data_IF_931737969614
#
_entry.id   IF_931737969614
#
_cell.length_a   1.000
_cell.length_b   1.000
_cell.length_c   1.000
_cell.angle_alpha   90.00
_cell.angle_beta   90.00
_cell.angle_gamma   90.00
#
_symmetry.space_group_name_H-M   'P 1'
#
loop_
_entity.id
_entity.type
_entity.pdbx_description
1 polymer ?
#
# COMPACT_ATOMS: atom_id res chain seq x y z
N UNK A 1 -22.48 6.10 -14.04
CA UNK A 1 -22.05 6.02 -12.50
C UNK A 1 -20.98 5.51 -12.50
N UNK A 2 -19.40 5.09 -12.27
CA UNK A 2 -18.55 4.62 -12.45
C UNK A 2 -18.50 3.90 -10.77
N UNK A 3 -18.61 2.70 -10.44
CA UNK A 3 -19.01 2.34 -8.99
C UNK A 3 -17.18 2.46 -8.46
N UNK A 4 -17.41 3.12 -7.58
CA UNK A 4 -16.19 3.61 -6.63
C UNK A 4 -15.79 2.57 -6.03
N UNK A 5 -14.05 2.56 -6.45
CA UNK A 5 -13.63 1.13 -6.47
C UNK A 5 -13.52 0.58 -4.56
N UNK A 6 -13.59 -0.43 -4.76
CA UNK A 6 -13.38 -1.04 -3.08
C UNK A 6 -12.11 -0.78 -2.26
N UNK A 7 -11.91 0.13 -1.32
CA UNK A 7 -10.86 0.07 -0.41
C UNK A 7 -10.68 -0.60 1.09
N UNK A 8 -9.54 -1.04 1.03
CA UNK A 8 -9.22 -2.23 2.15
C UNK A 8 -8.84 -1.56 3.30
N UNK A 9 -9.28 -1.81 4.19
CA UNK A 9 -9.27 -0.54 5.86
C UNK A 9 -8.75 -1.90 6.75
N UNK A 10 -8.78 -2.68 5.88
CA UNK A 10 -7.69 -3.33 7.43
C UNK A 10 -7.00 -4.93 6.83
N UNK A 11 -5.81 -5.34 7.12
CA UNK A 11 -5.09 -6.79 6.82
C UNK A 11 -4.96 -7.15 7.82
N UNK A 12 -5.06 -8.25 8.48
CA UNK A 12 -5.28 -9.48 9.36
C UNK A 12 -3.97 -10.71 9.08
N UNK A 13 -3.26 -10.58 9.96
CA UNK A 13 -2.34 -11.92 9.94
C UNK A 13 -2.04 -12.62 10.71
N UNK A 14 -2.73 -13.94 10.02
CA UNK A 14 -2.69 -14.84 10.80
C UNK A 14 -2.20 -16.69 10.60
N UNK A 15 -1.50 -17.37 11.20
CA UNK A 15 -1.09 -18.66 10.70
C UNK A 15 -2.26 -19.42 10.35
N UNK A 16 -1.61 -20.48 9.44
CA UNK A 16 -2.70 -21.90 8.81
C UNK A 16 -3.75 -22.04 10.51
N UNK A 17 -2.97 -22.00 11.61
CA UNK A 17 -3.73 -22.60 12.17
C UNK A 17 -5.56 -21.64 13.16
N UNK A 18 -5.29 -20.53 12.09
CA UNK A 18 -5.97 -19.12 12.73
C UNK A 18 -6.01 -18.24 14.19
N UNK A 19 -4.49 -18.55 14.19
CA UNK A 19 -4.05 -17.54 15.41
C UNK A 19 -3.45 -16.21 15.08
N UNK A 20 -4.64 -15.32 15.16
CA UNK A 20 -3.68 -13.96 14.22
C UNK A 20 -2.64 -13.27 15.21
N UNK A 21 -1.79 -12.89 14.64
CA UNK A 21 -0.50 -12.22 15.22
C UNK A 21 -0.41 -10.50 14.48
N UNK A 22 -0.49 -10.53 13.86
CA UNK A 22 -0.48 -9.03 13.33
C UNK A 22 -1.74 -8.27 12.77
N UNK A 23 -2.08 -6.84 12.49
CA UNK A 23 -2.84 -6.33 11.74
C UNK A 23 -2.02 -4.70 10.59
N UNK A 24 -2.53 -4.51 9.63
CA UNK A 24 -2.29 -3.23 9.07
C UNK A 24 -4.20 -2.59 9.31
N UNK A 25 -3.99 -1.34 9.53
CA UNK A 25 -5.16 -0.71 9.50
C UNK A 25 -4.82 0.93 8.26
N UNK A 26 -5.89 0.71 7.50
CA UNK A 26 -5.15 1.51 5.93
C UNK A 26 -6.39 2.66 6.15
N UNK A 27 -5.94 3.70 6.58
CA UNK A 27 -7.03 4.95 6.50
C UNK A 27 -6.72 5.92 5.40
N UNK A 28 -7.70 6.28 4.62
CA UNK A 28 -7.77 7.22 3.08
C UNK A 28 -8.40 8.64 3.43
N UNK A 29 -7.63 9.34 3.16
CA UNK A 29 -8.32 10.91 2.78
C UNK A 29 -9.35 11.09 1.92
N UNK A 30 -10.39 12.22 1.41
CA UNK A 30 -11.53 12.71 1.13
C UNK A 30 -11.33 12.35 -0.14
N UNK A 31 -10.23 12.52 -0.54
CA UNK A 31 -9.91 12.00 -2.19
C UNK A 31 -9.86 10.54 -2.63
N UNK A 32 -9.61 9.74 -1.75
CA UNK A 32 -9.82 8.41 -1.70
C UNK A 32 -7.99 7.62 -1.25
N UNK A 33 -7.08 8.89 -1.20
CA UNK A 33 -5.40 8.57 -1.48
C UNK A 33 -5.59 7.76 0.12
N UNK A 34 -4.50 6.74 0.49
CA UNK A 34 -4.15 6.45 1.50
C UNK A 34 -3.08 7.00 2.58
N UNK A 35 -3.99 7.34 3.55
CA UNK A 35 -3.40 9.03 4.19
C UNK A 35 -2.72 8.00 5.10
N UNK A 36 -3.11 6.97 6.26
CA UNK A 36 -2.25 6.76 7.01
C UNK A 36 -2.23 4.84 7.15
N UNK A 37 -1.23 4.39 7.60
CA UNK A 37 -1.21 2.93 7.96
C UNK A 37 -0.21 3.06 9.38
N UNK A 38 -1.37 1.44 9.99
CA UNK A 38 -0.87 1.25 11.51
C UNK A 38 -0.48 0.19 11.46
N UNK A 39 -0.03 -0.12 11.82
CA UNK A 39 1.17 -1.78 12.14
C UNK A 39 0.85 -2.21 13.47
N UNK A 40 -0.16 -3.27 13.75
CA UNK A 40 -0.18 -3.29 14.96
C UNK A 40 0.21 -5.17 15.26
N UNK A 41 0.45 -5.41 16.24
CA UNK A 41 1.16 -6.64 16.51
C UNK A 41 -0.19 -7.50 17.74
N UNK A 42 -0.32 -8.53 17.92
CA UNK A 42 -1.16 -9.09 18.33
C UNK A 42 -0.70 -10.30 19.18
N UNK A 43 -1.50 -10.35 20.24
CA UNK A 43 -2.83 -10.27 21.30
C UNK A 43 -2.67 -8.67 21.44
N UNK A 44 -1.33 -8.34 21.79
CA UNK A 44 -1.05 -7.11 22.44
C UNK A 44 -1.91 -5.58 22.41
N UNK A 45 -2.34 -5.45 20.92
CA UNK A 45 -2.52 -4.46 19.57
C UNK A 45 -1.79 -3.54 20.18
N UNK A 46 -0.46 -3.31 20.39
CA UNK A 46 -0.01 -2.28 20.18
C UNK A 46 1.10 -1.36 19.08
N UNK A 47 0.47 -0.75 18.59
CA UNK A 47 0.83 0.21 16.91
C UNK A 47 2.79 -0.01 17.40
N UNK A 48 3.14 -0.89 16.68
CA UNK A 48 4.43 -0.94 16.43
C UNK A 48 5.42 -0.28 15.17
N UNK A 49 4.26 0.31 13.93
CA UNK A 49 4.71 0.82 12.99
C UNK A 49 3.67 2.13 12.84
N UNK A 50 3.77 3.04 11.73
CA UNK A 50 3.28 3.98 11.44
C UNK A 50 3.73 4.77 10.28
N UNK A 51 2.60 4.53 9.15
CA UNK A 51 2.91 5.41 8.23
C UNK A 51 1.86 6.51 8.26
N UNK A 52 2.84 7.60 7.35
CA UNK A 52 1.54 8.88 7.11
C UNK A 52 2.02 8.76 5.57
N UNK A 53 0.85 9.55 4.78
CA UNK A 53 1.32 9.79 3.52
C UNK A 53 1.07 11.10 2.80
N UNK A 54 1.27 11.82 1.91
CA UNK A 54 0.97 13.17 1.47
C UNK A 54 1.32 12.99 0.05
N UNK A 55 -0.05 13.13 -0.45
CA UNK A 55 0.03 13.19 -1.75
C UNK A 55 -0.04 14.88 -2.71
N UNK A 56 0.62 15.01 -2.93
CA UNK A 56 0.85 16.57 -4.15
C UNK A 56 1.65 16.34 -5.46
N UNK A 57 -0.36 16.99 -6.16
CA UNK A 57 -0.45 16.85 -7.58
C UNK A 57 0.34 18.10 -7.69
N UNK A 58 1.54 18.36 -8.71
CA UNK A 58 2.17 19.02 -9.00
C UNK A 58 1.68 19.23 -10.76
N UNK A 59 0.84 20.47 -11.03
CA UNK A 59 0.28 20.74 -12.01
C UNK A 59 1.22 22.26 -12.90
N UNK A 60 2.43 21.47 -13.20
CA UNK A 60 3.22 22.04 -13.93
C UNK A 60 2.65 22.12 -15.66
N UNK A 61 2.59 23.20 -16.72
CA UNK A 61 2.32 23.14 -17.90
C UNK A 61 3.35 22.45 -18.65
N UNK A 62 4.26 21.81 -17.76
CA UNK A 62 4.99 20.69 -18.90
C UNK A 62 4.71 19.57 -18.74
N UNK A 63 4.64 18.95 -17.81
CA UNK A 63 4.03 17.53 -17.65
C UNK A 63 3.44 17.08 -16.06
N UNK A 64 2.06 16.90 -15.63
CA UNK A 64 1.45 16.64 -14.70
C UNK A 64 2.27 15.61 -13.75
N UNK A 65 2.61 15.54 -12.43
CA UNK A 65 3.96 14.56 -11.60
C UNK A 65 3.32 14.73 -9.88
N UNK A 66 3.63 13.58 -9.43
CA UNK A 66 3.24 13.63 -8.48
C UNK A 66 4.16 13.31 -7.12
N UNK A 67 4.43 14.17 -6.18
CA UNK A 67 5.51 13.88 -5.48
C UNK A 67 4.42 13.12 -3.89
N UNK A 68 5.19 11.91 -3.58
CA UNK A 68 4.46 11.52 -2.38
C UNK A 68 5.53 11.59 -0.95
N UNK A 69 5.19 12.18 -0.37
CA UNK A 69 5.81 12.50 1.31
C UNK A 69 5.68 11.30 1.68
N UNK A 70 6.44 10.30 2.44
CA UNK A 70 6.65 9.49 3.61
C UNK A 70 7.18 9.41 4.69
N UNK A 71 6.15 9.33 5.77
CA UNK A 71 6.60 9.52 7.05
C UNK A 71 6.45 8.39 7.94
N UNK A 72 7.63 7.57 8.24
CA UNK A 72 7.83 6.79 9.32
C UNK A 72 7.94 6.96 10.71
N UNK A 73 6.57 6.49 11.52
CA UNK A 73 6.70 6.40 12.63
C UNK A 73 7.01 5.34 13.76
N UNK A 74 7.66 5.52 14.78
CA UNK A 74 8.17 4.44 15.18
C UNK A 74 7.16 4.27 16.50
N UNK A 75 7.09 2.89 17.51
CA UNK A 75 5.87 2.77 18.75
C UNK A 75 5.87 3.49 19.38
N UNK A 76 6.43 4.83 19.86
CA UNK A 76 6.50 5.82 20.65
C UNK A 76 5.72 6.67 19.73
N UNK A 77 5.28 6.98 18.73
CA UNK A 77 4.98 7.82 17.58
C UNK A 77 6.56 8.80 17.16
N UNK A 78 7.59 8.31 18.04
CA UNK A 78 9.24 8.97 17.14
C UNK A 78 8.80 9.00 15.78
N UNK A 79 9.38 10.52 15.25
CA UNK A 79 9.80 10.15 13.77
C UNK A 79 11.11 9.12 13.61
N UNK A 80 10.68 8.63 12.98
CA UNK A 80 12.18 7.46 12.10
C UNK A 80 12.60 8.09 11.04
N UNK A 81 11.83 8.14 9.99
CA UNK A 81 12.08 8.21 8.77
C UNK A 81 11.09 9.40 7.90
N UNK A 82 11.95 10.38 6.91
CA UNK A 82 11.29 10.80 6.12
C UNK A 82 11.30 10.78 4.91
N UNK A 83 10.81 10.72 3.74
CA UNK A 83 11.01 10.55 2.04
C UNK A 83 10.18 11.20 1.66
N UNK A 84 10.56 11.92 0.70
CA UNK A 84 9.86 12.68 -0.40
C UNK A 84 9.82 11.56 -2.31
N UNK A 85 9.58 11.44 -2.40
CA UNK A 85 9.48 10.64 -3.73
C UNK A 85 8.97 10.95 -5.15
N UNK A 86 9.52 11.47 -5.92
CA UNK A 86 9.02 12.16 -7.40
C UNK A 86 8.88 10.66 -8.26
N UNK A 87 7.07 10.70 -8.24
CA UNK A 87 6.48 9.82 -9.52
C UNK A 87 6.31 10.61 -10.58
N UNK A 88 7.77 10.22 -11.48
CA UNK A 88 7.31 10.69 -13.19
C UNK A 88 5.68 10.17 -13.41
N UNK A 89 5.36 10.81 -14.48
CA UNK A 89 3.56 10.51 -15.27
C UNK A 89 3.78 8.87 -15.34
N UNK A 90 3.23 7.86 -15.06
CA UNK A 90 2.68 6.73 -15.68
C UNK A 90 3.28 6.31 -17.04
N UNK A 91 3.15 7.30 -17.75
CA UNK A 91 3.07 7.08 -19.29
C UNK A 91 4.67 7.13 -19.67
N UNK A 92 5.59 7.73 -18.31
CA UNK A 92 7.14 7.45 -18.45
C UNK A 92 8.14 6.53 -17.53
N UNK A 93 7.20 5.99 -16.65
CA UNK A 93 7.30 4.91 -16.02
C UNK A 93 8.13 3.51 -16.65
N UNK A 94 7.08 3.02 -17.79
CA UNK A 94 7.47 2.06 -18.21
C UNK A 94 8.10 2.36 -19.87
N UNK A 95 8.81 1.74 -20.47
CA UNK A 95 9.39 1.73 -21.95
C UNK A 95 8.30 1.33 -23.02
N UNK A 96 7.58 0.27 -22.39
CA UNK A 96 6.89 -0.61 -23.25
C UNK A 96 5.22 -0.10 -22.33
N UNK A 97 4.86 0.45 -23.26
CA UNK A 97 3.27 0.83 -22.82
C UNK A 97 2.22 -0.60 -22.17
N UNK A 98 1.67 -0.05 -20.58
CA UNK A 98 1.30 -1.47 -19.70
C UNK A 98 0.47 -2.41 -21.00
N UNK A 99 -0.07 -3.39 -20.71
CA UNK A 99 -1.09 -4.00 -21.70
C UNK A 99 -2.56 -3.79 -21.32
N UNK A 100 -2.95 -3.45 -22.04
CA UNK A 100 -4.69 -2.60 -22.72
C UNK A 100 -5.81 -3.15 -21.95
N UNK A 101 -5.85 -2.38 -20.71
CA UNK A 101 -7.28 -2.38 -19.90
C UNK A 101 -7.83 -4.36 -19.72
N UNK A 102 -8.37 -4.97 -18.90
CA UNK A 102 -9.08 -6.02 -18.85
C UNK A 102 -8.03 -7.30 -18.16
N UNK A 103 -7.02 -6.82 -17.21
CA UNK A 103 -6.17 -8.16 -16.77
C UNK A 103 -6.07 -7.74 -15.27
N UNK A 104 -6.00 -8.02 -14.54
CA UNK A 104 -6.19 -7.29 -13.18
C UNK A 104 -5.37 -8.89 -12.74
N UNK A 105 -5.23 -9.92 -13.38
CA UNK A 105 -4.72 -11.05 -13.00
C UNK A 105 -2.74 -10.79 -13.22
N UNK A 106 -2.11 -9.71 -14.47
CA UNK A 106 -1.06 -9.62 -15.06
C UNK A 106 -0.28 -9.05 -13.98
N UNK A 107 -0.67 -7.60 -13.14
CA UNK A 107 -0.11 -7.02 -12.25
C UNK A 107 0.36 -7.45 -11.23
N UNK A 108 -0.28 -9.02 -10.55
CA UNK A 108 -0.21 -9.60 -9.25
C UNK A 108 1.15 -10.48 -9.82
N UNK A 109 0.82 -11.10 -10.76
CA UNK A 109 2.04 -12.67 -11.70
C UNK A 109 3.50 -11.47 -11.69
N UNK A 110 3.37 -10.73 -12.36
CA UNK A 110 4.96 -10.16 -12.07
C UNK A 110 4.95 -9.67 -10.78
N UNK A 111 4.58 -8.85 -9.93
CA UNK A 111 5.00 -8.81 -8.77
C UNK A 111 5.69 -9.99 -7.99
N UNK A 112 4.38 -11.18 -8.21
CA UNK A 112 4.94 -12.35 -7.48
C UNK A 112 6.27 -13.09 -8.60
N UNK A 113 6.45 -12.58 -9.17
CA UNK A 113 7.36 -12.98 -10.38
C UNK A 113 8.95 -12.40 -9.87
N UNK A 114 8.65 -11.08 -9.58
CA UNK A 114 10.16 -10.03 -9.25
C UNK A 114 10.12 -10.01 -7.32
N UNK A 115 9.00 -10.98 -6.68
CA UNK A 115 9.56 -11.32 -5.39
C UNK A 115 9.94 -12.81 -5.39
N UNK A 116 9.37 -13.48 -6.48
CA UNK A 116 10.02 -15.41 -6.23
C UNK A 116 11.65 -14.81 -6.77
N UNK A 117 11.82 -13.98 -7.75
CA UNK A 117 13.40 -13.54 -8.44
C UNK A 117 14.04 -13.30 -7.32
N UNK A 118 13.83 -12.79 -6.57
CA UNK A 118 14.63 -11.86 -5.57
C UNK A 118 14.60 -12.69 -4.06
N UNK A 119 14.07 -13.46 -3.67
CA UNK A 119 13.98 -14.29 -2.15
C UNK A 119 14.42 -15.78 -2.24
N UNK A 120 15.37 -16.17 -2.14
CA UNK A 120 15.46 -17.67 -1.87
C UNK A 120 15.21 -17.44 -0.02
N UNK A 121 14.64 -18.53 -0.09
CA UNK A 121 14.00 -19.20 1.18
C UNK A 121 12.67 -18.57 1.91
N UNK A 122 11.57 -19.24 1.42
CA UNK A 122 10.40 -19.94 2.07
C UNK A 122 9.87 -19.03 3.32
N UNK A 123 9.04 -18.24 3.14
CA UNK A 123 7.47 -17.89 4.27
C UNK A 123 6.77 -18.03 4.02
N UNK A 124 5.77 -19.08 3.77
CA UNK A 124 4.06 -19.05 3.56
C UNK A 124 3.48 -18.19 4.36
N UNK A 125 3.17 -17.05 3.99
CA UNK A 125 2.32 -16.23 4.29
C UNK A 125 1.12 -15.90 3.88
N UNK A 126 0.12 -16.36 4.31
CA UNK A 126 -1.71 -16.13 4.52
C UNK A 126 -1.94 -15.04 4.66
N UNK A 127 -2.36 -14.17 3.56
CA UNK A 127 -3.02 -12.52 3.61
C UNK A 127 -4.16 -12.84 3.57
N UNK A 128 -5.07 -12.49 4.78
CA UNK A 128 -6.66 -12.15 4.54
C UNK A 128 -6.80 -10.67 4.36
N UNK A 129 -7.39 -10.37 3.45
CA UNK A 129 -8.46 -9.26 3.57
C UNK A 129 -9.58 -8.85 3.96
N UNK A 130 -9.82 -7.49 4.44
CA UNK A 130 -11.15 -7.51 4.82
C UNK A 130 -11.74 -6.24 4.17
N UNK A 131 -12.22 -6.45 3.38
CA UNK A 131 -12.90 -5.27 2.47
C UNK A 131 -14.47 -4.52 3.37
N UNK A 132 -14.43 -2.97 3.12
CA UNK A 132 -15.69 -2.78 3.42
C UNK A 132 -16.45 -1.71 2.59
N UNK A 133 -17.34 -1.81 2.10
CA UNK A 133 -18.52 -1.73 1.19
C UNK A 133 -18.27 -0.10 1.67
N UNK A 134 -17.88 0.90 0.92
CA UNK A 134 -18.57 2.58 1.16
C UNK A 134 -20.53 3.11 0.96
N UNK A 135 -20.65 3.73 1.31
CA UNK A 135 -22.44 3.76 1.38
C UNK A 135 -22.30 5.59 0.22
#
# INVERSE_FOLDING_TARGET
MEEDGVQISKIVFQTVGGQKYGQVELDYDYLGNLYEERWRDLPSARVIRRFKYKFEYIYNYIEPHMVVQIWEFGHDGQLISNVAIDMAPADQLYKTPPPRSHNTLDEADIIEREIKGNVGSLFHMVVLFHVQSGM
#
